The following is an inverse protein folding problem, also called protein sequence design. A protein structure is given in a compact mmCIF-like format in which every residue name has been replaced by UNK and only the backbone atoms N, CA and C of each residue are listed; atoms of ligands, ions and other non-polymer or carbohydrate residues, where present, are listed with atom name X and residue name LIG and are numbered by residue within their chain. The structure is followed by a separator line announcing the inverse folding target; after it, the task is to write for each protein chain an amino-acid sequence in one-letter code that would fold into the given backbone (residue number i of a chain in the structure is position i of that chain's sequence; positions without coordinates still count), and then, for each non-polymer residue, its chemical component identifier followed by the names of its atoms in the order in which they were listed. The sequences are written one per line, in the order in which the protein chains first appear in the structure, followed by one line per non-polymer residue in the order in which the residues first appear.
data_IF_605116886253
#
_entry.id   IF_605116886253
#
_cell.length_a   1.000
_cell.length_b   1.000
_cell.length_c   1.000
_cell.angle_alpha   90.00
_cell.angle_beta   90.00
_cell.angle_gamma   90.00
#
_symmetry.space_group_name_H-M   'P 1'
#
loop_
_entity.id
_entity.type
_entity.pdbx_description
1 polymer ?
#
# COMPACT_ATOMS: atom_id res chain seq x y z
N UNK A 1 5.07 9.85 16.81
CA UNK A 1 5.76 11.00 16.55
C UNK A 1 6.07 11.19 14.49
N UNK A 2 5.43 12.80 14.46
CA UNK A 2 5.03 12.86 13.45
C UNK A 2 6.87 13.69 12.66
N UNK A 3 7.43 12.77 12.07
CA UNK A 3 8.40 12.87 10.97
C UNK A 3 8.49 13.30 10.12
N UNK A 4 9.06 15.15 9.99
CA UNK A 4 9.05 16.12 9.35
C UNK A 4 9.51 15.01 7.83
N UNK A 5 9.08 15.02 6.80
CA UNK A 5 10.27 14.61 6.07
C UNK A 5 10.62 16.08 4.80
N UNK A 6 11.90 16.38 4.75
CA UNK A 6 12.59 17.41 4.04
C UNK A 6 11.86 16.78 2.43
N UNK A 7 11.85 17.46 1.56
CA UNK A 7 11.71 17.89 0.28
C UNK A 7 12.60 17.22 -0.72
N UNK A 8 13.67 16.68 -0.06
CA UNK A 8 14.92 16.34 -1.02
C UNK A 8 15.07 14.95 -1.17
N UNK A 9 14.30 14.24 0.20
CA UNK A 9 14.00 13.07 0.24
C UNK A 9 13.00 12.18 -0.94
N UNK A 10 12.00 12.77 -0.63
CA UNK A 10 10.41 12.69 -1.58
C UNK A 10 11.08 12.41 -2.97
N UNK A 11 12.22 13.21 -3.50
CA UNK A 11 12.36 13.32 -4.91
C UNK A 11 13.55 13.04 -5.39
N UNK A 12 14.42 13.01 -4.22
CA UNK A 12 15.97 11.93 -4.43
C UNK A 12 16.22 10.95 -4.89
N UNK A 13 17.41 9.84 -4.85
CA UNK A 13 17.27 8.44 -5.50
C UNK A 13 16.92 7.74 -4.46
N UNK A 14 16.41 6.35 -4.41
CA UNK A 14 15.83 5.27 -3.71
C UNK A 14 16.80 5.25 -2.13
N UNK A 15 17.89 5.17 -2.46
CA UNK A 15 18.91 5.12 -1.90
C UNK A 15 18.69 5.87 -0.30
N UNK A 16 18.66 7.38 -0.87
CA UNK A 16 18.22 8.14 0.44
C UNK A 16 16.91 8.55 0.92
N UNK A 17 15.90 7.76 0.32
CA UNK A 17 14.52 7.46 0.76
C UNK A 17 14.60 6.37 1.38
N UNK A 18 15.45 5.22 1.63
CA UNK A 18 14.50 3.69 2.17
C UNK A 18 15.66 4.17 2.84
N UNK A 19 17.27 4.63 3.18
CA UNK A 19 18.10 4.79 4.51
C UNK A 19 17.53 5.83 5.25
N UNK A 20 16.65 6.90 5.01
CA UNK A 20 15.72 7.55 6.12
C UNK A 20 14.96 6.95 6.17
N UNK A 21 14.03 6.30 5.76
CA UNK A 21 13.41 5.36 6.57
C UNK A 21 13.62 4.38 7.55
N UNK A 22 14.75 3.49 7.24
CA UNK A 22 15.51 3.26 8.12
C UNK A 22 16.08 3.15 9.63
N UNK A 23 16.70 4.83 8.91
CA UNK A 23 17.02 5.68 10.05
C UNK A 23 16.26 5.89 11.44
N UNK A 24 14.82 5.93 10.72
CA UNK A 24 14.08 6.31 11.86
C UNK A 24 13.13 5.46 12.49
N UNK A 25 13.38 4.02 11.59
CA UNK A 25 13.02 2.75 12.45
C UNK A 25 14.04 2.24 13.13
N UNK A 26 15.10 2.42 12.95
CA UNK A 26 16.07 2.23 14.06
C UNK A 26 16.01 3.23 15.63
N UNK A 27 15.62 4.40 14.83
CA UNK A 27 15.46 5.29 15.98
C UNK A 27 14.43 5.12 17.42
N UNK A 28 13.31 4.71 16.63
CA UNK A 28 12.10 4.17 17.14
C UNK A 28 12.51 3.16 18.16
N UNK A 29 12.36 1.91 17.33
CA UNK A 29 12.62 0.80 17.95
C UNK A 29 13.77 1.01 19.35
N UNK A 30 14.88 1.24 19.30
CA UNK A 30 15.59 2.01 19.96
C UNK A 30 15.58 3.21 21.12
N UNK A 31 14.22 3.73 21.02
CA UNK A 31 13.61 4.63 21.91
C UNK A 31 12.31 3.32 22.80
N UNK A 32 11.81 3.08 22.11
CA UNK A 32 10.41 2.25 22.40
C UNK A 32 10.78 1.04 22.77
N UNK A 33 11.67 0.22 22.11
CA UNK A 33 11.61 -1.07 22.61
C UNK A 33 13.29 -1.70 23.27
N UNK A 34 14.20 -0.48 22.85
CA UNK A 34 15.37 -0.82 23.41
C UNK A 34 16.44 -0.84 22.06
N UNK A 35 17.65 -1.35 22.24
CA UNK A 35 18.49 -1.97 21.48
C UNK A 35 18.55 -3.34 20.74
N UNK A 36 17.44 -4.09 21.84
CA UNK A 36 17.60 -5.30 21.83
C UNK A 36 16.31 -6.07 21.58
N UNK A 37 15.75 -6.06 20.72
CA UNK A 37 14.07 -6.18 20.52
C UNK A 37 14.11 -7.34 19.82
N UNK A 38 13.07 -8.48 20.22
CA UNK A 38 12.75 -9.87 19.24
C UNK A 38 11.41 -8.91 18.76
N UNK A 39 11.13 -9.22 17.53
CA UNK A 39 9.43 -8.93 17.14
C UNK A 39 9.76 -9.35 15.91
N UNK A 40 8.42 -9.59 15.10
CA UNK A 40 8.42 -9.23 13.55
C UNK A 40 7.68 -8.40 13.16
N UNK A 41 8.49 -7.82 11.89
CA UNK A 41 8.24 -6.60 10.99
C UNK A 41 7.77 -7.00 10.10
N UNK A 42 6.24 -6.21 9.82
CA UNK A 42 5.35 -5.68 8.99
C UNK A 42 5.63 -4.55 7.94
N UNK A 43 5.52 -4.65 6.40
CA UNK A 43 6.04 -3.23 5.84
C UNK A 43 5.05 -2.80 5.16
N UNK A 44 4.23 -1.76 5.69
CA UNK A 44 2.81 -1.25 4.82
C UNK A 44 3.76 0.04 4.07
N UNK A 45 3.17 -0.27 2.77
CA UNK A 45 4.20 0.59 1.41
C UNK A 45 2.54 1.54 0.90
N UNK A 46 1.87 2.47 0.97
CA UNK A 46 0.75 3.01 0.80
C UNK A 46 0.93 3.87 -0.59
N UNK A 47 1.48 2.65 -1.57
CA UNK A 47 1.89 3.15 -3.21
C UNK A 47 1.19 1.83 -4.24
N UNK A 48 0.62 1.70 -5.36
CA UNK A 48 0.66 1.05 -6.52
C UNK A 48 1.90 -0.19 -6.12
N UNK A 49 1.01 -1.41 -6.26
CA UNK A 49 2.48 -2.42 -6.55
C UNK A 49 1.75 -3.67 -7.37
N UNK A 50 2.75 -4.18 -7.49
CA UNK A 50 2.70 -5.62 -7.98
C UNK A 50 2.80 -6.51 -7.15
N UNK A 51 2.31 -7.31 -6.14
CA UNK A 51 2.52 -7.97 -5.27
C UNK A 51 2.44 -9.56 -5.73
N UNK A 52 3.70 -10.37 -6.06
CA UNK A 52 4.01 -11.55 -6.52
C UNK A 52 3.79 -12.90 -5.00
N UNK A 53 3.92 -12.32 -3.82
CA UNK A 53 3.75 -12.93 -2.57
C UNK A 53 3.46 -12.06 -1.08
N UNK A 54 3.33 -12.89 -0.22
CA UNK A 54 2.96 -11.85 0.98
C UNK A 54 4.19 -10.91 1.06
N UNK A 55 5.56 -11.20 1.03
CA UNK A 55 6.70 -10.65 1.17
C UNK A 55 7.37 -10.22 -0.43
N UNK A 56 6.73 -10.41 -1.44
CA UNK A 56 7.53 -9.56 -2.41
C UNK A 56 6.47 -8.22 -3.42
N UNK A 57 7.05 -7.61 -4.17
CA UNK A 57 6.16 -6.13 -4.45
C UNK A 57 7.25 -5.50 -4.82
N UNK A 58 6.78 -5.56 -6.49
CA UNK A 58 7.00 -4.82 -7.69
C UNK A 58 6.68 -3.10 -7.12
N UNK A 59 7.36 -2.46 -6.90
CA UNK A 59 6.85 -1.64 -7.38
C UNK A 59 6.36 -0.22 -9.08
N UNK A 60 5.02 -0.18 -8.50
CA UNK A 60 4.58 -0.13 -10.26
C UNK A 60 4.97 1.74 -10.34
N UNK A 61 4.44 2.60 -9.79
CA UNK A 61 4.35 4.38 -9.77
C UNK A 61 4.21 4.90 -8.52
N UNK A 62 4.89 6.23 -8.78
CA UNK A 62 4.32 6.92 -7.87
C UNK A 62 3.14 7.56 -7.79
N UNK A 63 2.30 7.61 -7.11
CA UNK A 63 0.91 9.15 -6.77
C UNK A 63 1.86 10.00 -6.11
N UNK A 64 0.61 11.17 -5.70
CA UNK A 64 0.86 12.02 -4.93
C UNK A 64 1.45 12.87 -4.93
N UNK A 65 2.65 12.94 -3.74
CA UNK A 65 3.55 14.14 -3.66
C UNK A 65 4.84 13.56 -3.51
N UNK A 66 5.57 12.09 -4.27
CA UNK A 66 6.50 11.68 -4.23
C UNK A 66 7.21 11.34 -5.09
N UNK A 67 8.53 11.46 -5.86
CA UNK A 67 9.05 11.20 -7.34
C UNK A 67 10.30 10.52 -7.10
N UNK A 68 10.83 9.57 -5.66
CA UNK A 68 11.81 8.97 -5.81
C UNK A 68 12.52 8.20 -7.10
N UNK A 69 13.44 8.53 -7.79
CA UNK A 69 13.96 8.05 -8.39
C UNK A 69 14.55 7.30 -8.49
N UNK A 70 14.62 5.52 -9.94
CA UNK A 70 14.70 4.33 -9.52
C UNK A 70 14.27 3.25 -8.66
N UNK A 71 13.04 3.42 -8.44
CA UNK A 71 12.34 2.52 -7.27
C UNK A 71 11.74 1.88 -8.34
N UNK A 72 10.83 2.65 -9.71
CA UNK A 72 9.68 1.70 -10.49
C UNK A 72 10.30 0.25 -10.90
N UNK A 73 9.90 -0.51 -10.65
CA UNK A 73 10.12 -2.24 -10.88
C UNK A 73 10.72 -2.88 -10.14
N UNK A 74 11.08 -1.81 -9.11
CA UNK A 74 12.16 -2.94 -7.77
C UNK A 74 11.26 -3.40 -6.94
N UNK A 75 11.52 -4.55 -6.21
CA UNK A 75 11.35 -5.14 -5.20
C UNK A 75 11.70 -4.27 -3.93
N UNK A 76 10.20 -3.26 -3.30
CA UNK A 76 10.27 -2.75 -1.96
C UNK A 76 10.94 -3.62 -0.84
N UNK A 77 10.10 -5.00 -0.15
CA UNK A 77 10.61 -5.69 0.46
C UNK A 77 12.22 -5.64 0.64
N UNK A 78 12.90 -6.31 -0.15
CA UNK A 78 14.20 -6.19 -0.54
C UNK A 78 15.00 -4.67 -0.65
N UNK A 79 14.22 -3.83 -1.03
CA UNK A 79 14.67 -2.69 -0.86
C UNK A 79 14.73 -1.92 0.31
N UNK A 80 13.30 -2.09 1.09
CA UNK A 80 13.98 -2.13 2.54
C UNK A 80 14.67 -2.47 3.51
N UNK A 81 14.63 -4.66 2.98
CA UNK A 81 15.71 -5.16 4.24
C UNK A 81 17.20 -4.53 3.70
N UNK A 82 17.23 -4.03 2.51
CA UNK A 82 18.84 -3.67 2.39
C UNK A 82 19.52 -2.41 3.12
N UNK A 83 17.96 -2.03 2.89
CA UNK A 83 18.31 -0.07 3.55
C UNK A 83 18.16 -0.64 5.38
N UNK A 84 17.34 -1.34 5.75
CA UNK A 84 16.92 -1.76 7.24
C UNK A 84 17.79 -2.89 7.88
N UNK A 85 19.08 -3.30 6.97
CA UNK A 85 19.70 -4.54 7.54
C UNK A 85 19.97 -4.35 9.03
N UNK A 86 19.47 -4.83 10.13
CA UNK A 86 19.81 -5.04 11.55
C UNK A 86 20.43 -6.30 11.74
N UNK A 87 21.01 -6.52 12.28
CA UNK A 87 21.56 -8.28 12.81
C UNK A 87 20.64 -8.72 13.76
N UNK A 88 19.77 -7.91 14.04
CA UNK A 88 18.91 -8.54 15.82
C UNK A 88 17.84 -8.39 15.28
N UNK A 89 16.64 -7.68 13.95
CA UNK A 89 15.51 -7.65 13.39
C UNK A 89 15.12 -8.99 12.79
N UNK A 90 14.32 -9.81 12.83
CA UNK A 90 13.85 -10.77 11.48
C UNK A 90 13.51 -9.68 10.45
N UNK A 91 13.55 -10.96 9.47
CA UNK A 91 13.50 -10.36 8.10
C UNK A 91 11.97 -9.96 7.85
N UNK A 92 11.20 -9.43 7.43
CA UNK A 92 10.09 -8.12 6.77
C UNK A 92 9.35 -9.84 6.78
N UNK A 93 7.71 -9.98 7.53
CA UNK A 93 6.68 -11.11 7.63
C UNK A 93 6.05 -10.90 6.49
N UNK A 94 5.41 -9.79 6.07
CA UNK A 94 4.37 -9.00 5.11
C UNK A 94 4.93 -7.69 4.51
N UNK A 95 4.25 -7.66 3.47
CA UNK A 95 3.66 -6.46 2.88
C UNK A 95 2.76 -5.79 2.51
N UNK A 96 2.27 -4.85 2.84
CA UNK A 96 1.13 -4.92 3.04
C UNK A 96 0.68 -3.41 2.19
N UNK A 97 -0.82 -3.50 1.89
CA UNK A 97 -1.68 -1.93 1.25
C UNK A 97 -2.13 -1.42 2.60
N UNK A 98 -1.72 -0.34 3.05
CA UNK A 98 -2.52 0.61 3.97
C UNK A 98 -3.78 0.30 3.90
N UNK A 99 -4.89 -0.04 3.20
CA UNK A 99 -6.46 -0.23 3.50
C UNK A 99 -6.43 -1.57 4.08
N UNK A 100 -5.61 -2.55 3.28
CA UNK A 100 -5.07 -4.22 3.83
C UNK A 100 -5.18 -3.96 5.30
N UNK A 101 -4.13 -3.29 5.66
CA UNK A 101 -3.85 -3.34 7.42
C UNK A 101 -4.92 -2.48 7.33
N UNK A 102 -6.09 -1.49 7.12
CA UNK A 102 -6.87 -0.86 7.59
C UNK A 102 -8.27 -1.62 8.33
N UNK A 103 -8.38 -2.71 7.58
CA UNK A 103 -9.36 -3.69 7.39
C UNK A 103 -9.03 -4.67 8.09
N UNK A 104 -7.50 -5.17 7.82
CA UNK A 104 -7.73 -6.36 9.08
C UNK A 104 -7.39 -6.06 10.67
N UNK A 105 -6.59 -4.62 10.78
CA UNK A 105 -7.10 -4.08 12.47
C UNK A 105 -8.03 -4.04 12.68
N UNK A 106 -9.08 -2.85 12.15
CA UNK A 106 -10.80 -3.79 12.54
C UNK A 106 -10.73 -4.90 12.39
N UNK A 107 -11.01 -5.95 11.62
CA UNK A 107 -11.31 -6.86 11.18
C UNK A 107 -10.57 -8.47 12.63
N UNK A 108 -9.66 -7.78 13.29
CA UNK A 108 -9.15 -8.21 14.62
C UNK A 108 -9.74 -7.96 15.96
N UNK A 109 -10.78 -6.80 15.92
CA UNK A 109 -11.14 -6.22 17.15
C UNK A 109 -12.99 -6.75 16.68
N UNK A 110 -13.11 -7.04 15.47
CA UNK A 110 -14.45 -7.04 15.02
C UNK A 110 -14.47 -8.26 13.64
N UNK A 111 -14.59 -9.05 14.51
CA UNK A 111 -14.64 -10.19 12.78
C UNK A 111 -15.25 -10.10 11.92
N UNK A 112 -16.89 -9.14 12.05
CA UNK A 112 -17.59 -9.30 10.83
C UNK A 112 -17.63 -7.99 10.02
N UNK A 113 -16.23 -7.26 10.31
CA UNK A 113 -15.61 -6.82 9.07
C UNK A 113 -15.80 -7.39 7.82
N UNK A 114 -15.84 -6.52 7.01
CA UNK A 114 -16.11 -7.37 5.25
C UNK A 114 -15.64 -6.49 4.47
N UNK A 115 -15.10 -4.88 4.63
CA UNK A 115 -14.81 -3.66 3.58
C UNK A 115 -13.94 -2.61 4.65
N UNK A 116 -12.83 -2.32 4.01
CA UNK A 116 -11.65 -1.17 4.78
C UNK A 116 -11.81 -0.07 3.61
N UNK A 117 -12.03 1.10 4.61
CA UNK A 117 -11.69 1.85 3.47
C UNK A 117 -11.24 3.33 3.92
N UNK A 118 -10.13 4.03 3.01
CA UNK A 118 -9.33 5.27 3.17
C UNK A 118 -10.15 6.73 2.23
N UNK A 119 -10.88 7.29 3.56
CA UNK A 119 -11.34 8.52 2.99
C UNK A 119 -10.20 9.59 3.39
N UNK A 120 -9.47 10.31 2.30
CA UNK A 120 -8.47 11.49 2.90
C UNK A 120 -7.98 12.10 1.84
N UNK A 121 -6.40 12.42 2.55
CA UNK A 121 -5.77 12.92 1.13
C UNK A 121 -5.67 12.15 -0.34
N UNK A 122 -5.70 11.04 0.19
CA UNK A 122 -6.25 9.96 -1.03
C UNK A 122 -7.32 9.18 -0.64
N UNK A 123 -8.04 8.50 -1.05
CA UNK A 123 -8.89 7.40 -1.46
C UNK A 123 -8.68 6.12 -1.76
N UNK A 124 -9.36 4.96 -1.42
CA UNK A 124 -9.10 3.69 -1.75
C UNK A 124 -10.03 2.40 -0.69
N UNK A 125 -10.10 1.37 -1.25
CA UNK A 125 -11.04 0.47 -0.45
C UNK A 125 -10.67 -1.36 -0.48
N UNK A 126 -10.91 -1.83 0.43
CA UNK A 126 -10.60 -3.37 0.38
C UNK A 126 -11.72 -3.79 0.70
N UNK A 127 -12.14 -4.99 0.17
CA UNK A 127 -12.92 -6.05 0.49
C UNK A 127 -12.44 -7.29 0.53
N UNK A 128 -13.31 -8.57 0.82
CA UNK A 128 -13.51 -9.73 1.29
C UNK A 128 -14.13 -10.12 -0.40
N UNK A 129 -12.90 -10.55 -1.28
CA UNK A 129 -13.63 -11.65 -2.42
C UNK A 129 -13.34 -13.00 -2.10
N UNK A 130 -15.04 -13.62 -2.43
CA UNK A 130 -15.18 -15.08 -2.44
C UNK A 130 -15.27 -16.03 -3.62
N UNK A 131 -15.01 -15.11 -4.82
CA UNK A 131 -15.62 -15.47 -5.79
C UNK A 131 -14.05 -16.14 -6.84
N UNK A 132 -14.44 -17.62 -7.36
CA UNK A 132 -13.83 -18.22 -7.03
C UNK A 132 -12.87 -18.24 -8.67
N UNK A 133 -13.85 -17.62 -9.86
CA UNK A 133 -13.58 -17.16 -11.48
C UNK A 133 -12.58 -15.78 -11.30
N UNK A 134 -12.55 -14.79 -10.33
CA UNK A 134 -11.10 -14.04 -9.76
C UNK A 134 -9.85 -14.78 -9.30
N UNK A 135 -9.68 -15.59 -8.64
CA UNK A 135 -9.05 -16.61 -8.23
C UNK A 135 -8.22 -17.54 -9.17
N UNK A 136 -9.42 -18.11 -10.45
CA UNK A 136 -8.57 -18.62 -12.25
C UNK A 136 -8.07 -17.51 -12.80
N UNK A 137 -8.67 -15.95 -12.83
CA UNK A 137 -7.95 -15.31 -13.88
C UNK A 137 -6.82 -14.43 -13.27
N UNK A 138 -6.58 -14.67 -11.52
CA UNK A 138 -5.98 -14.44 -10.84
C UNK A 138 -4.40 -14.68 -10.47
N UNK A 139 -4.10 -15.71 -11.18
CA UNK A 139 -2.88 -16.88 -10.96
C UNK A 139 -3.14 -17.77 -10.21
N UNK A 140 -3.22 -18.76 -10.50
CA UNK A 140 -3.21 -20.15 -9.48
C UNK A 140 -1.89 -20.12 -8.93
N UNK A 141 -1.18 -19.43 -9.59
CA UNK A 141 0.11 -19.24 -8.77
C UNK A 141 0.61 -18.59 -7.42
N UNK A 142 -0.40 -17.54 -7.36
CA UNK A 142 -0.35 -16.69 -5.60
C UNK A 142 -0.41 -16.98 -4.48
N UNK A 143 -1.86 -18.18 -4.61
CA UNK A 143 -1.99 -18.66 -3.28
C UNK A 143 -1.12 -19.64 -2.96
N UNK A 144 -0.34 -20.48 -3.81
CA UNK A 144 0.26 -21.84 -3.69
C UNK A 144 1.51 -21.26 -3.22
N UNK A 145 2.21 -19.81 -2.99
CA UNK A 145 3.33 -19.37 -2.99
C UNK A 145 3.43 -19.06 -1.15
N UNK A 146 2.17 -18.71 -0.80
CA UNK A 146 2.58 -18.58 0.43
C UNK A 146 3.05 -19.60 1.41
N UNK A 147 3.71 -19.84 1.52
CA UNK A 147 4.41 -21.54 2.85
C UNK A 147 4.25 -21.03 4.26
N UNK A 148 4.01 -20.11 5.13
CA UNK A 148 2.98 -19.90 6.11
C UNK A 148 1.86 -20.58 6.09
N UNK A 149 0.90 -20.03 5.02
CA UNK A 149 -0.29 -20.67 4.81
C UNK A 149 -0.72 -21.97 5.04
N UNK A 150 0.18 -22.84 4.63
CA UNK A 150 0.33 -23.91 3.51
C UNK A 150 -0.48 -25.12 4.94
N UNK A 151 -0.62 -24.62 6.18
CA UNK A 151 -1.50 -25.58 6.98
C UNK A 151 -2.95 -24.86 6.92
N UNK A 152 -3.12 -24.05 6.94
CA UNK A 152 -4.24 -23.44 6.88
C UNK A 152 -4.96 -23.90 5.47
N UNK A 153 -4.44 -23.97 4.21
CA UNK A 153 -4.72 -23.78 3.00
C UNK A 153 -5.40 -25.63 2.97
N UNK A 154 -3.98 -26.43 3.78
CA UNK A 154 -4.64 -27.79 3.32
C UNK A 154 -5.70 -28.31 4.35
N UNK A 155 -6.34 -27.69 4.96
CA UNK A 155 -7.48 -27.76 6.21
C UNK A 155 -8.93 -27.78 5.41
N UNK A 156 -8.53 -26.26 4.63
CA UNK A 156 -9.98 -25.78 4.02
C UNK A 156 -9.65 -25.88 2.93
N UNK A 157 -9.12 -26.45 2.05
CA UNK A 157 -9.15 -26.67 0.04
C UNK A 157 -9.94 -27.55 0.07
N UNK A 158 -10.86 -28.78 0.71
CA UNK A 158 -11.60 -29.32 0.12
C UNK A 158 -12.96 -28.75 -0.02
N UNK A 159 -13.35 -27.73 0.22
CA UNK A 159 -14.63 -27.48 -0.25
C UNK A 159 -14.82 -26.00 -0.64
N UNK A 160 -14.17 -25.03 -0.95
CA UNK A 160 -14.24 -23.49 -0.71
C UNK A 160 -13.35 -22.71 -1.10
N UNK A 161 -12.98 -21.79 -1.62
CA UNK A 161 -11.88 -20.59 -2.63
C UNK A 161 -11.96 -20.09 -1.60
N UNK A 162 -10.57 -19.80 -0.82
CA UNK A 162 -10.51 -19.25 0.52
C UNK A 162 -10.49 -17.41 0.03
N UNK A 163 -11.34 -17.27 0.89
CA UNK A 163 -11.42 -15.49 1.04
C UNK A 163 -10.08 -14.88 0.74
N UNK A 164 -10.25 -14.03 -0.29
CA UNK A 164 -8.61 -13.47 -0.82
C UNK A 164 -9.40 -11.89 -0.29
N UNK A 165 -8.46 -10.90 0.28
CA UNK A 165 -8.57 -9.79 0.17
C UNK A 165 -8.07 -8.40 -0.85
N UNK A 166 -9.53 -8.01 -1.81
CA UNK A 166 -9.38 -7.78 -2.75
C UNK A 166 -8.98 -6.02 -2.51
N UNK A 167 -7.99 -5.49 -2.80
CA UNK A 167 -7.42 -4.01 -2.68
C UNK A 167 -7.96 -3.06 -3.69
N UNK A 168 -9.09 -2.80 -4.27
CA UNK A 168 -9.22 -2.26 -5.49
C UNK A 168 -8.42 -0.97 -6.19
N UNK A 169 -7.67 -0.26 -5.51
CA UNK A 169 -7.57 0.74 -5.77
C UNK A 169 -8.49 1.84 -6.59
N UNK A 170 -9.57 1.63 -5.77
CA UNK A 170 -10.58 2.39 -6.75
C UNK A 170 -10.45 4.09 -7.11
N UNK A 171 -9.46 4.67 -6.70
CA UNK A 171 -9.19 6.24 -7.35
C UNK A 171 -9.23 6.30 -8.62
N UNK A 172 -8.49 5.41 -9.44
CA UNK A 172 -8.73 4.94 -10.81
C UNK A 172 -10.53 5.01 -11.79
N UNK A 173 -11.19 4.54 -10.72
CA UNK A 173 -12.48 4.41 -11.32
C UNK A 173 -12.56 5.25 -12.38
N UNK A 174 -13.14 5.26 -13.48
CA UNK A 174 -13.62 6.24 -14.75
C UNK A 174 -15.09 6.67 -14.56
N UNK A 175 -14.49 8.29 -13.77
CA UNK A 175 -15.62 8.97 -13.42
C UNK A 175 -16.07 9.67 -14.57
N UNK A 176 -15.64 9.94 -15.87
CA UNK A 176 -15.45 11.03 -16.88
C UNK A 176 -16.91 11.52 -17.17
N UNK A 177 -17.91 10.71 -17.39
CA UNK A 177 -19.26 10.90 -17.80
C UNK A 177 -20.05 11.44 -16.60
N UNK A 178 -19.89 11.93 -15.14
CA UNK A 178 -20.51 12.42 -14.22
C UNK A 178 -19.48 13.48 -13.79
N UNK A 179 -18.78 13.91 -14.14
CA UNK A 179 -17.77 15.12 -13.37
C UNK A 179 -18.13 15.86 -14.57
N UNK A 180 -18.44 17.34 -13.27
CA UNK A 180 -18.48 18.55 -13.71
C UNK A 180 -17.50 19.60 -13.94
N UNK A 181 -18.12 20.78 -14.26
CA UNK A 181 -16.80 21.78 -14.68
C UNK A 181 -15.44 22.15 -13.87
N UNK A 182 -16.01 21.90 -12.46
CA UNK A 182 -14.50 21.46 -11.70
C UNK A 182 -13.84 20.85 -11.38
N UNK A 183 -14.97 19.44 -11.75
CA UNK A 183 -14.04 18.34 -11.08
C UNK A 183 -13.15 18.19 -13.05
N UNK A 184 -13.41 18.70 -13.78
CA UNK A 184 -12.72 18.63 -15.27
C UNK A 184 -11.84 19.73 -14.73
N UNK A 185 -11.82 20.73 -14.55
CA UNK A 185 -10.84 21.78 -13.57
C UNK A 185 -9.18 21.21 -13.77
N UNK A 186 -9.98 20.90 -12.19
CA UNK A 186 -9.01 19.78 -11.60
C UNK A 186 -8.06 18.83 -12.15
N UNK A 187 -8.65 17.82 -12.53
CA UNK A 187 -8.35 16.85 -13.80
C UNK A 187 -7.25 17.62 -14.62
N UNK A 188 -7.66 18.59 -15.61
CA UNK A 188 -6.71 19.07 -16.34
C UNK A 188 -5.59 19.94 -15.79
N UNK A 189 -5.48 20.33 -14.51
CA UNK A 189 -4.34 21.04 -13.92
C UNK A 189 -3.40 19.77 -13.36
N UNK A 190 -4.12 18.78 -13.07
CA UNK A 190 -3.03 18.03 -11.99
C UNK A 190 -1.68 17.49 -12.83
N UNK A 191 -0.99 16.73 -12.38
CA UNK A 191 0.51 15.91 -12.83
C UNK A 191 -0.48 14.87 -13.74
N UNK A 192 -1.00 14.08 -13.73
CA UNK A 192 -2.14 13.26 -14.60
C UNK A 192 -3.45 13.23 -15.27
N UNK A 193 -3.33 14.52 -15.97
CA UNK A 193 -5.19 14.17 -16.40
C UNK A 193 -5.55 13.06 -17.45
N UNK A 194 -6.91 13.13 -16.87
CA UNK A 194 -7.42 12.00 -17.04
C UNK A 194 -7.64 10.28 -16.68
N UNK A 195 -6.81 10.33 -15.25
CA UNK A 195 -6.05 9.10 -14.54
C UNK A 195 -7.27 9.64 -12.84
N UNK A 196 -6.89 8.62 -12.37
CA UNK A 196 -7.75 8.33 -10.76
C UNK A 196 -9.06 9.74 -10.61
N UNK A 197 -9.71 9.49 -11.52
CA UNK A 197 -10.73 10.53 -11.70
C UNK A 197 -11.55 10.41 -10.87
N UNK A 198 -11.90 9.47 -9.87
CA UNK A 198 -12.67 9.18 -8.89
C UNK A 198 -11.91 9.99 -7.84
N UNK A 199 -10.39 9.27 -7.39
CA UNK A 199 -9.77 9.89 -6.29
C UNK A 199 -10.19 11.57 -6.50
N UNK A 200 -9.98 12.21 -7.24
CA UNK A 200 -10.16 13.46 -8.29
C UNK A 200 -11.14 14.11 -7.40
N UNK A 201 -12.58 13.57 -7.38
CA UNK A 201 -13.93 14.07 -7.27
C UNK A 201 -13.50 14.12 -5.58
N UNK A 202 -13.23 13.14 -5.05
CA UNK A 202 -13.66 13.07 -3.50
C UNK A 202 -12.22 12.99 -2.27
N UNK A 203 -10.99 13.36 -2.78
CA UNK A 203 -9.84 13.52 -2.32
C UNK A 203 -9.81 15.06 -1.98
N UNK A 204 -9.01 15.09 -0.31
CA UNK A 204 -8.88 16.97 -0.11
C UNK A 204 -7.68 17.47 -0.62
N UNK A 205 -6.83 16.67 -1.08
CA UNK A 205 -6.09 16.33 -1.87
C UNK A 205 -5.60 17.74 -2.82
N UNK A 206 -6.77 17.35 -3.50
CA UNK A 206 -7.04 17.83 -5.08
C UNK A 206 -7.73 19.35 -4.82
N UNK A 207 -8.34 19.76 -3.87
CA UNK A 207 -9.71 20.28 -3.71
C UNK A 207 -8.95 21.32 -3.03
N UNK A 208 -7.85 21.40 -2.13
CA UNK A 208 -7.13 22.11 -1.19
C UNK A 208 -5.87 23.16 -2.10
N UNK A 209 -5.61 22.33 -3.31
CA UNK A 209 -4.52 22.58 -4.33
C UNK A 209 -5.43 23.60 -5.19
N UNK A 210 -6.89 23.26 -5.42
CA UNK A 210 -7.40 24.21 -7.31
C UNK A 210 -7.77 25.53 -5.58
N UNK A 211 -8.11 25.67 -4.46
CA UNK A 211 -8.47 26.55 -3.80
C UNK A 211 -7.44 27.38 -3.76
N UNK A 212 -6.66 26.84 -3.38
CA UNK A 212 -5.34 27.80 -3.20
C UNK A 212 -4.45 28.39 -4.17
N UNK A 213 -4.93 28.02 -5.67
CA UNK A 213 -4.78 28.90 -7.07
C UNK A 213 -5.56 29.62 -7.48
N UNK A 214 -6.37 29.83 -6.47
CA UNK A 214 -7.37 31.35 -7.27
C UNK A 214 -7.20 32.47 -6.14
#
# INVERSE_FOLDING_TARGET
MEVRRPKAIKEGPREELFGFLADRGATFLAKECGRNVEGDLDFSFSFPITQSAIIEGKFIVWNKVFSAKDCVGADLVQLWQEAFFCERYEPVKALANDTVGTMEAAAYSRPSTEVGAIIGTSTNAVNIERNPRMLENGEEHLVRRCLPCRPLVSSMASAMPLPMLDAAEWGNLDMKRIMNKFDMRVDSISNEPGAQTFEKMISGCNWESFFASQ
#
